data_IF_265258692666
#
_entry.id   IF_265258692666
#
_cell.length_a   1.000
_cell.length_b   1.000
_cell.length_c   1.000
_cell.angle_alpha   90.00
_cell.angle_beta   90.00
_cell.angle_gamma   90.00
#
_symmetry.space_group_name_H-M   'P 1'
#
loop_
_entity.id
_entity.type
_entity.pdbx_description
1 polymer ?
#
# COMPACT_ATOMS: atom_id res chain seq x y z
N UNK A 1 11.10 -9.86 10.60
CA UNK A 1 10.76 -8.29 10.52
C UNK A 1 11.27 -8.14 12.17
N UNK A 2 12.46 -7.00 12.29
CA UNK A 2 12.88 -6.95 12.87
C UNK A 2 11.62 -5.41 14.28
N UNK A 3 11.26 -5.69 14.92
CA UNK A 3 10.70 -4.76 16.12
C UNK A 3 11.77 -3.92 16.53
N UNK A 4 13.01 -3.90 16.43
CA UNK A 4 13.68 -2.80 16.62
C UNK A 4 14.21 -1.84 15.24
N UNK A 5 13.59 -1.57 14.37
CA UNK A 5 13.46 -0.85 13.13
C UNK A 5 13.43 0.70 14.01
N UNK A 6 14.01 1.73 13.51
CA UNK A 6 13.32 3.20 13.76
C UNK A 6 13.31 3.71 12.40
N UNK A 7 12.20 4.46 12.71
CA UNK A 7 11.81 5.38 10.95
C UNK A 7 12.60 7.07 11.74
N UNK A 8 13.13 7.45 10.70
CA UNK A 8 13.42 9.05 11.41
C UNK A 8 12.60 10.00 10.31
N UNK A 9 12.06 10.93 11.07
CA UNK A 9 11.32 12.38 10.24
C UNK A 9 11.53 13.42 10.80
N UNK A 10 12.02 14.16 9.88
CA UNK A 10 12.23 15.48 9.77
C UNK A 10 10.57 16.65 9.23
N UNK A 11 10.42 17.67 10.14
CA UNK A 11 8.97 18.36 9.46
C UNK A 11 9.41 18.79 7.86
N UNK A 12 10.28 18.41 7.10
CA UNK A 12 10.40 18.06 5.60
C UNK A 12 9.86 16.59 5.25
N UNK A 13 9.79 16.02 5.42
CA UNK A 13 9.61 14.23 5.38
C UNK A 13 10.23 13.31 5.81
N UNK A 14 10.33 11.99 5.37
CA UNK A 14 11.32 11.07 5.80
C UNK A 14 12.79 11.15 5.25
N UNK A 15 14.07 10.52 6.12
CA UNK A 15 15.22 10.69 5.93
C UNK A 15 15.38 10.14 4.57
N UNK A 16 16.52 10.67 3.90
CA UNK A 16 17.19 10.26 2.26
C UNK A 16 18.21 9.18 2.53
N UNK A 17 18.59 8.21 1.70
CA UNK A 17 19.56 7.70 2.13
C UNK A 17 21.05 8.18 2.72
N UNK A 18 21.32 9.47 1.92
CA UNK A 18 22.34 10.06 2.62
C UNK A 18 22.48 10.04 3.96
N UNK A 19 21.06 10.71 4.48
CA UNK A 19 20.94 11.08 5.98
C UNK A 19 21.21 9.86 6.71
N UNK A 20 20.59 8.67 6.19
CA UNK A 20 20.60 7.54 7.08
C UNK A 20 22.27 6.95 6.87
N UNK A 21 22.92 7.16 6.16
CA UNK A 21 24.14 6.87 5.91
C UNK A 21 24.84 8.03 7.25
N UNK A 22 24.74 9.07 6.89
CA UNK A 22 25.37 9.62 7.50
C UNK A 22 25.37 9.31 8.89
N UNK A 23 24.18 9.10 9.77
CA UNK A 23 23.20 8.68 11.43
C UNK A 23 24.14 7.42 11.12
N UNK A 24 24.30 6.02 10.35
CA UNK A 24 25.34 5.15 10.65
C UNK A 24 26.70 5.30 10.62
N UNK A 25 27.24 6.14 10.04
CA UNK A 25 28.57 6.35 9.91
C UNK A 25 28.80 6.89 11.19
N UNK A 26 28.17 7.44 11.88
CA UNK A 26 28.27 8.30 13.39
C UNK A 26 27.85 7.37 14.43
N UNK A 27 26.86 6.62 14.45
CA UNK A 27 26.59 5.91 14.89
C UNK A 27 27.87 4.57 15.60
N UNK A 28 28.55 4.12 13.89
CA UNK A 28 29.98 3.21 14.60
C UNK A 28 30.94 4.09 14.42
N UNK A 29 31.35 5.61 14.02
CA UNK A 29 32.56 5.95 14.69
C UNK A 29 32.62 7.19 15.26
N UNK A 30 31.18 7.48 15.87
CA UNK A 30 30.90 8.38 16.99
C UNK A 30 31.57 8.23 18.08
N UNK A 31 32.05 9.65 18.55
CA UNK A 31 32.15 9.23 20.36
C UNK A 31 30.62 8.96 20.93
N UNK A 32 30.94 7.92 21.67
CA UNK A 32 29.59 7.96 22.85
C UNK A 32 29.29 9.31 23.26
N UNK A 33 27.76 9.99 23.40
CA UNK A 33 27.41 11.06 23.83
C UNK A 33 28.11 11.06 25.44
N UNK A 34 28.43 12.06 25.74
CA UNK A 34 28.99 12.35 27.60
C UNK A 34 27.97 12.37 27.73
N UNK A 35 28.08 11.49 28.81
CA UNK A 35 27.28 10.93 30.04
C UNK A 35 27.01 12.58 30.44
N UNK A 36 25.77 13.14 30.89
CA UNK A 36 25.36 14.38 31.48
C UNK A 36 24.16 13.62 32.83
N UNK A 37 23.92 14.03 33.83
CA UNK A 37 23.61 13.58 34.99
C UNK A 37 22.12 14.13 34.81
N UNK A 38 21.39 14.67 34.12
CA UNK A 38 20.52 15.92 34.23
C UNK A 38 19.22 15.30 33.27
N UNK A 39 19.46 14.47 32.51
CA UNK A 39 18.31 13.07 31.90
C UNK A 39 17.16 13.02 32.87
N UNK A 40 16.09 13.75 32.59
CA UNK A 40 14.85 12.39 33.24
C UNK A 40 14.28 11.84 32.31
N UNK A 41 13.77 10.57 33.06
CA UNK A 41 13.30 9.55 31.96
C UNK A 41 11.48 10.28 32.32
N UNK A 42 10.36 10.20 30.92
CA UNK A 42 9.42 10.32 32.36
C UNK A 42 8.35 9.61 31.25
N UNK A 43 7.89 8.33 31.70
CA UNK A 43 6.99 7.09 30.96
C UNK A 43 5.63 8.24 30.54
N UNK A 44 5.20 7.89 29.43
CA UNK A 44 4.02 8.61 29.13
C UNK A 44 3.12 7.55 28.26
N UNK A 45 1.95 7.04 28.91
CA UNK A 45 0.74 6.35 28.13
C UNK A 45 -0.14 7.02 26.92
N UNK A 46 1.10 6.79 26.06
CA UNK A 46 0.78 7.62 24.21
C UNK A 46 -0.54 6.51 23.82
N UNK A 47 -0.50 5.18 24.10
CA UNK A 47 -1.25 4.37 23.43
C UNK A 47 -2.47 4.53 23.65
N UNK A 48 -2.94 4.96 25.24
CA UNK A 48 -4.58 5.23 25.16
C UNK A 48 -5.26 6.46 25.01
N UNK A 49 -4.29 7.63 24.61
CA UNK A 49 -4.11 8.83 23.92
C UNK A 49 -4.54 8.82 22.78
N UNK A 50 -3.94 7.66 21.86
CA UNK A 50 -4.13 7.20 20.17
C UNK A 50 -5.60 6.46 20.31
N UNK A 51 -5.74 5.72 20.42
CA UNK A 51 -7.40 5.20 21.15
C UNK A 51 -8.07 5.91 20.93
N UNK A 52 -7.87 6.85 21.88
CA UNK A 52 -8.87 7.87 22.32
C UNK A 52 -8.87 9.12 20.99
N UNK A 53 -8.59 9.28 20.53
CA UNK A 53 -8.19 9.93 19.04
C UNK A 53 -8.93 9.07 17.90
N UNK A 54 -8.52 7.93 18.11
CA UNK A 54 -9.39 7.18 17.00
C UNK A 54 -11.07 7.20 16.89
N UNK A 55 -11.39 6.48 18.79
CA UNK A 55 -12.64 6.63 18.67
C UNK A 55 -13.39 8.30 18.65
N UNK A 56 -12.74 8.80 18.99
CA UNK A 56 -13.27 10.12 18.58
C UNK A 56 -13.63 10.73 17.27
N UNK A 57 -12.92 10.12 16.18
CA UNK A 57 -13.13 10.52 14.82
C UNK A 57 -14.02 9.48 14.79
N UNK A 58 -14.43 8.32 15.14
CA UNK A 58 -15.26 7.76 14.53
C UNK A 58 -16.71 8.23 15.40
N UNK A 59 -16.59 8.54 16.51
CA UNK A 59 -17.79 9.07 16.85
C UNK A 59 -18.28 10.52 16.09
N UNK A 60 -17.66 10.96 16.08
CA UNK A 60 -17.64 12.59 14.95
C UNK A 60 -17.76 11.96 13.73
N UNK A 61 -17.01 10.97 13.00
CA UNK A 61 -17.66 10.83 11.27
C UNK A 61 -18.77 9.76 10.90
N UNK A 62 -18.97 8.64 12.03
CA UNK A 62 -20.60 8.19 11.91
C UNK A 62 -21.35 9.16 12.49
N UNK A 63 -21.47 10.05 13.53
CA UNK A 63 -22.55 10.54 13.83
C UNK A 63 -23.59 9.98 14.42
N UNK A 64 -23.81 9.30 15.13
CA UNK A 64 -24.99 8.05 15.34
C UNK A 64 -26.09 9.26 16.59
N UNK A 65 -27.08 8.74 16.58
CA UNK A 65 -27.63 9.03 17.41
C UNK A 65 -27.75 8.74 19.25
N UNK A 66 -26.60 7.39 19.22
CA UNK A 66 -26.01 7.28 20.35
C UNK A 66 -24.57 7.09 19.84
N UNK A 67 -24.30 8.55 20.24
CA UNK A 67 -22.71 8.98 20.01
C UNK A 67 -21.86 8.14 20.83
N UNK A 68 -22.01 7.33 22.04
CA UNK A 68 -20.79 7.18 22.62
C UNK A 68 -20.93 5.38 22.15
N UNK A 69 -21.88 4.52 21.35
CA UNK A 69 -21.64 3.44 20.50
C UNK A 69 -22.16 3.81 19.17
N UNK A 70 -21.28 4.10 18.03
CA UNK A 70 -21.75 4.88 17.21
C UNK A 70 -22.01 3.35 16.15
N UNK A 71 -20.77 2.35 16.79
CA UNK A 71 -20.60 1.16 15.72
C UNK A 71 -21.55 0.21 16.48
N UNK A 72 -22.45 0.40 17.32
CA UNK A 72 -23.71 -0.45 17.98
C UNK A 72 -24.29 -1.45 16.82
N UNK A 73 -24.15 -2.34 16.92
CA UNK A 73 -24.79 -3.61 15.70
C UNK A 73 -24.02 -4.08 14.80
N UNK A 74 -22.65 -3.60 14.43
CA UNK A 74 -21.82 -3.05 13.39
C UNK A 74 -20.49 -4.62 14.32
N UNK A 75 -20.70 -5.65 13.02
CA UNK A 75 -19.86 -6.64 13.30
C UNK A 75 -18.26 -6.71 12.56
N UNK A 76 -17.36 -6.45 13.23
CA UNK A 76 -16.07 -5.89 12.82
C UNK A 76 -14.90 -7.20 13.19
N UNK A 77 -14.62 -8.05 12.42
CA UNK A 77 -13.19 -8.63 12.76
C UNK A 77 -11.98 -8.34 12.30
N UNK A 78 -11.09 -8.50 13.15
CA UNK A 78 -9.98 -7.69 13.46
C UNK A 78 -9.04 -8.92 13.62
N UNK A 79 -8.12 -9.47 12.29
CA UNK A 79 -6.74 -9.75 12.35
C UNK A 79 -5.02 -8.97 12.22
N UNK A 80 -4.88 -8.93 13.87
CA UNK A 80 -3.90 -8.33 14.00
C UNK A 80 -2.34 -9.39 14.16
N UNK A 81 -2.38 -10.67 13.12
CA UNK A 81 -1.44 -11.26 12.73
C UNK A 81 -0.37 -11.53 13.73
N UNK A 82 -0.55 -11.54 15.51
CA UNK A 82 0.37 -10.90 16.34
C UNK A 82 0.96 -10.23 16.55
N UNK A 83 0.99 -9.08 15.77
CA UNK A 83 1.57 -7.65 15.84
C UNK A 83 0.99 -6.76 16.79
N UNK A 84 1.31 -5.85 16.67
CA UNK A 84 0.30 -4.15 17.30
C UNK A 84 -1.08 -4.08 17.25
N UNK A 85 -1.69 -4.63 16.03
CA UNK A 85 -2.56 -4.22 16.03
C UNK A 85 -3.97 -4.46 16.82
N UNK A 86 -3.47 -5.41 17.92
CA UNK A 86 -4.64 -6.36 18.43
C UNK A 86 -5.40 -4.69 20.02
N UNK A 87 -4.83 -3.79 20.05
CA UNK A 87 -5.50 -2.88 20.46
C UNK A 87 -6.47 -2.54 19.74
N UNK A 88 -6.09 -2.49 18.21
CA UNK A 88 -7.76 -2.10 17.63
C UNK A 88 -9.07 -2.58 18.20
N UNK A 89 -9.06 -3.52 18.09
CA UNK A 89 -10.24 -4.46 18.33
C UNK A 89 -10.48 -3.93 19.90
N UNK A 90 -9.74 -4.45 21.40
CA UNK A 90 -10.20 -3.87 22.47
C UNK A 90 -10.31 -2.36 22.88
N UNK A 91 -9.35 -1.62 22.28
CA UNK A 91 -9.12 -0.34 22.75
C UNK A 91 -9.90 0.40 22.04
N UNK A 92 -10.18 0.42 20.57
CA UNK A 92 -11.14 1.09 19.36
C UNK A 92 -12.42 1.11 19.31
N UNK A 93 -12.58 -0.49 19.04
CA UNK A 93 -14.20 -1.28 18.23
C UNK A 93 -14.53 -1.51 19.29
N UNK A 94 -14.24 -1.93 20.20
CA UNK A 94 -15.40 -2.66 21.42
C UNK A 94 -15.81 -1.59 22.32
N UNK A 95 -15.31 -0.27 22.40
CA UNK A 95 -15.48 0.43 23.32
C UNK A 95 -16.72 1.07 22.30
N UNK A 96 -16.67 1.27 21.55
CA UNK A 96 -17.69 1.73 20.48
C UNK A 96 -18.71 1.50 19.87
N UNK A 97 -19.13 0.01 20.72
CA UNK A 97 -20.34 -0.60 20.98
C UNK A 97 -20.15 -1.83 19.46
N UNK A 98 -19.14 -2.03 18.34
CA UNK A 98 -18.73 -2.80 17.77
C UNK A 98 -18.96 -4.33 18.61
N UNK A 99 -19.46 -5.65 17.36
CA UNK A 99 -19.26 -6.76 17.99
C UNK A 99 -17.84 -7.06 17.29
N UNK A 100 -16.80 -7.44 17.83
CA UNK A 100 -15.51 -7.87 17.67
C UNK A 100 -15.24 -9.34 17.73
N UNK A 101 -16.29 -9.95 17.65
CA UNK A 101 -16.66 -11.56 17.91
C UNK A 101 -15.87 -12.15 16.65
N UNK A 102 -14.88 -13.06 17.05
CA UNK A 102 -13.91 -13.52 15.49
C UNK A 102 -12.99 -12.96 15.33
N UNK A 103 -12.19 -11.76 15.76
CA UNK A 103 -11.31 -11.42 15.71
C UNK A 103 -9.97 -12.41 16.49
N UNK A 104 -8.77 -12.66 15.23
CA UNK A 104 -7.98 -13.69 15.82
C UNK A 104 -6.51 -12.45 15.89
N UNK A 105 -5.45 -13.43 16.61
CA UNK A 105 -4.09 -13.38 16.92
C UNK A 105 -3.87 -11.84 17.22
N UNK A 106 -5.00 -11.32 18.19
CA UNK A 106 -4.89 -10.03 18.85
C UNK A 106 -3.79 -9.80 19.78
N UNK A 107 -3.00 -10.77 20.60
CA UNK A 107 -1.95 -10.73 21.32
C UNK A 107 -0.74 -10.74 20.79
N UNK A 108 0.08 -9.43 20.93
CA UNK A 108 1.29 -9.85 20.05
C UNK A 108 2.53 -10.65 20.45
N UNK A 109 3.18 -11.66 19.60
CA UNK A 109 3.80 -11.99 19.52
C UNK A 109 4.90 -12.40 18.52
N UNK A 110 5.89 -12.01 19.16
CA UNK A 110 7.08 -11.66 17.89
C UNK A 110 7.65 -13.09 16.61
N UNK A 111 7.67 -14.47 17.17
CA UNK A 111 7.15 -15.09 16.35
C UNK A 111 6.38 -15.17 15.50
N UNK A 112 5.09 -14.69 15.59
CA UNK A 112 4.34 -14.77 14.28
C UNK A 112 3.75 -15.81 13.90
N UNK A 113 3.29 -17.36 15.09
CA UNK A 113 2.45 -18.45 14.92
C UNK A 113 2.14 -18.86 14.05
N UNK A 114 1.47 -17.89 13.91
CA UNK A 114 -0.46 -18.38 12.90
C UNK A 114 0.01 -17.89 11.35
N UNK A 115 -0.02 -16.68 10.68
CA UNK A 115 1.14 -16.33 9.54
C UNK A 115 1.66 -15.16 9.67
N UNK A 116 2.57 -14.65 8.67
CA UNK A 116 3.48 -13.58 8.82
C UNK A 116 2.35 -11.98 8.52
N UNK A 117 3.18 -11.26 9.71
CA UNK A 117 1.75 -9.98 9.69
C UNK A 117 1.75 -8.80 8.32
N UNK A 118 1.43 -9.31 7.09
CA UNK A 118 1.15 -8.39 6.46
C UNK A 118 -0.04 -8.23 5.45
N UNK A 119 -0.67 -7.26 4.98
CA UNK A 119 -1.64 -7.21 4.31
C UNK A 119 -1.53 -7.95 2.51
N UNK A 120 -0.34 -7.57 2.24
CA UNK A 120 0.28 -8.69 0.97
C UNK A 120 0.32 -10.07 1.06
N UNK A 121 0.50 -10.52 2.05
CA UNK A 121 0.37 -12.37 2.38
C UNK A 121 -0.86 -12.41 1.52
N UNK A 122 -0.55 -14.03 1.04
CA UNK A 122 -1.62 -14.23 0.72
C UNK A 122 -2.59 -15.23 1.75
N UNK A 123 -1.41 -15.74 2.65
CA UNK A 123 -1.67 -16.64 3.57
C UNK A 123 -3.17 -15.87 4.35
N UNK A 124 -2.65 -15.19 5.08
CA UNK A 124 -2.85 -13.77 5.85
C UNK A 124 -3.98 -13.16 5.29
N UNK A 125 -3.88 -12.76 4.33
CA UNK A 125 -5.06 -12.30 3.48
C UNK A 125 -6.60 -13.57 3.15
N UNK A 126 -5.79 -14.79 3.02
CA UNK A 126 -6.95 -15.78 3.09
C UNK A 126 -7.38 -16.32 4.90
N UNK A 127 -6.45 -15.95 6.15
CA UNK A 127 -7.16 -15.95 6.75
C UNK A 127 -8.03 -15.44 7.82
N UNK A 128 -7.89 -14.00 7.41
CA UNK A 128 -9.10 -12.99 7.89
C UNK A 128 -10.18 -13.16 6.61
N UNK A 129 -10.08 -12.90 5.65
CA UNK A 129 -11.42 -13.15 4.19
C UNK A 129 -12.00 -14.71 5.34
N UNK A 130 -11.18 -15.81 5.36
CA UNK A 130 -11.97 -17.09 6.60
C UNK A 130 -12.93 -16.52 7.51
N UNK A 131 -11.79 -15.83 8.33
CA UNK A 131 -12.68 -15.42 9.54
C UNK A 131 -13.51 -14.62 9.87
N UNK A 132 -14.02 -13.63 9.06
CA UNK A 132 -14.79 -12.56 8.08
C UNK A 132 -15.96 -13.32 8.07
N UNK A 133 -15.42 -14.28 7.05
CA UNK A 133 -17.06 -14.88 6.73
C UNK A 133 -17.50 -15.83 7.64
N UNK A 134 -16.66 -16.65 8.41
CA UNK A 134 -17.29 -17.58 9.90
C UNK A 134 -17.49 -16.90 10.32
N UNK A 135 -17.18 -15.40 10.87
CA UNK A 135 -18.12 -14.86 11.87
C UNK A 135 -19.70 -14.24 11.48
N UNK A 136 -19.71 -14.45 10.41
CA UNK A 136 -21.11 -13.10 9.34
C UNK A 136 -20.81 -11.78 10.07
N UNK A 137 -19.59 -11.75 9.87
CA UNK A 137 -18.90 -10.39 10.07
C UNK A 137 -19.40 -9.59 8.72
N UNK A 138 -19.60 -8.21 8.91
CA UNK A 138 -20.00 -6.61 8.34
C UNK A 138 -19.01 -6.40 6.93
N UNK A 139 -17.97 -6.76 8.30
CA UNK A 139 -16.27 -5.97 7.76
C UNK A 139 -15.51 -6.65 8.44
N UNK A 140 -14.30 -7.39 7.79
CA UNK A 140 -12.86 -7.66 8.08
C UNK A 140 -11.87 -6.69 8.33
N UNK A 141 -11.14 -6.46 8.85
CA UNK A 141 -9.52 -5.50 8.85
C UNK A 141 -8.28 -6.57 9.14
N UNK A 142 -7.46 -6.29 8.56
CA UNK A 142 -6.50 -6.72 9.10
C UNK A 142 -5.17 -6.04 8.89
N UNK A 143 -3.75 -5.85 9.77
CA UNK A 143 -3.04 -4.96 10.56
C UNK A 143 -1.82 -5.59 9.72
N UNK A 144 -1.00 -5.10 9.82
CA UNK A 144 0.48 -5.51 9.57
C UNK A 144 1.45 -5.27 11.13
N UNK A 145 2.88 -5.84 11.31
CA UNK A 145 3.15 -6.11 12.84
C UNK A 145 3.24 -4.44 13.27
N UNK A 146 3.61 -3.87 13.04
CA UNK A 146 3.24 -2.36 13.81
C UNK A 146 2.43 -1.18 13.43
N UNK A 147 1.32 -1.91 12.41
CA UNK A 147 -0.06 -1.12 12.07
C UNK A 147 0.46 0.44 11.24
N UNK A 148 2.04 0.07 10.35
CA UNK A 148 1.65 1.20 9.69
C UNK A 148 0.69 1.06 8.07
N UNK A 149 0.48 -0.53 8.19
CA UNK A 149 -0.07 -0.81 6.52
C UNK A 149 -1.37 -1.46 7.26
N UNK A 150 -2.83 -0.82 6.77
CA UNK A 150 -4.14 -1.91 6.98
C UNK A 150 -4.42 -2.18 5.55
N UNK A 151 -5.24 -3.02 6.37
CA UNK A 151 -6.58 -3.82 4.37
C UNK A 151 -7.50 -4.13 5.07
N UNK A 152 -8.62 -4.36 4.50
CA UNK A 152 -9.85 -4.86 4.68
C UNK A 152 -10.44 -5.78 4.01
N UNK A 153 -11.51 -6.17 4.31
CA UNK A 153 -12.35 -7.66 3.47
C UNK A 153 -14.05 -7.38 3.89
N UNK A 154 -14.32 -7.49 2.76
CA UNK A 154 -15.89 -7.03 3.03
C UNK A 154 -17.13 -8.46 3.59
N UNK A 155 -18.41 -8.36 3.79
CA UNK A 155 -19.09 -9.16 4.23
C UNK A 155 -18.96 -10.40 3.65
N UNK A 156 -18.64 -10.50 2.49
CA UNK A 156 -18.67 -11.96 1.53
C UNK A 156 -17.14 -12.64 1.92
N UNK A 157 -16.06 -11.88 2.44
CA UNK A 157 -15.14 -12.46 2.56
C UNK A 157 -14.46 -12.21 1.14
N UNK A 158 -14.47 -11.01 0.49
CA UNK A 158 -13.86 -10.44 -0.73
C UNK A 158 -12.64 -9.40 -0.29
N UNK A 159 -11.61 -9.37 -0.71
CA UNK A 159 -10.69 -8.46 -0.84
C UNK A 159 -10.46 -7.51 -0.87
N UNK A 160 -10.76 -6.30 -0.41
CA UNK A 160 -10.40 -4.81 -0.27
C UNK A 160 -9.10 -4.25 -0.11
N UNK A 161 -8.26 -4.66 -0.90
CA UNK A 161 -6.34 -5.26 -1.13
C UNK A 161 -6.18 -4.15 -2.26
N UNK A 162 -4.89 -3.73 -2.02
CA UNK A 162 -4.47 -3.34 -3.24
C UNK A 162 -5.01 -1.77 -4.24
N UNK A 163 -5.33 -2.16 -5.50
CA UNK A 163 -6.10 -1.00 -6.32
C UNK A 163 -7.84 -0.97 -6.14
N UNK A 164 -8.22 -2.07 -5.01
CA UNK A 164 -9.31 -1.58 -4.28
C UNK A 164 -9.40 -1.19 -2.85
N UNK A 165 -8.13 -0.88 -2.46
CA UNK A 165 -7.92 -0.61 -1.29
C UNK A 165 -7.97 1.22 -1.40
N UNK A 166 -6.65 1.52 -2.52
CA UNK A 166 -6.35 2.57 -3.00
C UNK A 166 -7.53 3.68 -3.71
N UNK A 167 -9.00 2.71 -4.34
CA UNK A 167 -9.68 3.40 -4.87
C UNK A 167 -11.04 3.81 -3.54
N UNK A 168 -10.97 3.03 -2.90
CA UNK A 168 -11.69 3.27 -1.55
C UNK A 168 -11.42 4.37 -0.56
N UNK A 169 -10.25 4.56 -0.63
CA UNK A 169 -9.32 5.43 0.39
C UNK A 169 -9.20 6.89 -0.09
N UNK A 170 -8.86 6.63 -2.11
CA UNK A 170 -9.04 8.03 -2.64
C UNK A 170 -10.46 8.91 -2.59
N UNK A 171 -11.37 7.71 -2.86
CA UNK A 171 -13.07 8.13 -2.86
C UNK A 171 -13.14 8.91 -1.45
N UNK A 172 -12.94 8.18 -0.35
CA UNK A 172 -12.92 9.29 1.39
C UNK A 172 -12.27 10.13 1.24
N UNK A 173 -11.08 9.85 0.37
CA UNK A 173 -9.90 11.21 1.00
C UNK A 173 -10.85 12.46 -0.43
N UNK A 174 -11.28 12.06 -1.49
CA UNK A 174 -12.02 13.21 -2.38
C UNK A 174 -13.17 13.78 -2.05
N UNK A 175 -13.74 13.24 -1.10
CA UNK A 175 -15.40 13.70 -0.89
C UNK A 175 -14.70 14.93 0.06
N UNK A 176 -13.86 15.09 0.94
CA UNK A 176 -13.83 16.52 1.45
C UNK A 176 -12.77 17.56 0.16
N UNK A 177 -11.90 17.00 -0.42
CA UNK A 177 -11.35 17.38 -1.67
C UNK A 177 -11.69 17.09 -3.03
N UNK A 178 -12.07 18.09 -3.54
CA UNK A 178 -12.73 17.72 -4.96
C UNK A 178 -11.85 18.23 -5.83
N UNK A 179 -11.29 17.49 -6.62
CA UNK A 179 -10.06 17.48 -7.57
C UNK A 179 -9.01 17.77 -7.30
N UNK A 180 -8.46 16.99 -6.09
CA UNK A 180 -7.58 16.85 -5.63
C UNK A 180 -6.42 15.82 -6.15
N UNK A 181 -5.46 15.56 -6.00
CA UNK A 181 -4.70 15.28 -6.31
C UNK A 181 -4.26 14.08 -5.47
N UNK A 182 -4.47 12.53 -5.63
CA UNK A 182 -3.91 11.27 -5.15
C UNK A 182 -2.60 10.68 -5.31
N UNK A 183 -1.73 10.67 -4.66
CA UNK A 183 -0.07 10.26 -4.77
C UNK A 183 -0.23 8.78 -4.53
N UNK A 184 0.22 7.89 -5.41
CA UNK A 184 0.20 6.65 -5.49
C UNK A 184 1.22 5.61 -6.15
N UNK A 185 1.69 4.69 -5.57
CA UNK A 185 2.97 3.72 -6.01
C UNK A 185 3.02 3.98 -7.74
N UNK A 186 3.95 3.13 -8.09
CA UNK A 186 3.68 3.45 -9.46
C UNK A 186 3.28 1.92 -10.32
N UNK A 187 2.78 0.94 -9.27
CA UNK A 187 2.64 -0.51 -9.72
C UNK A 187 0.74 -0.59 -10.08
N UNK A 188 0.25 0.83 -9.40
CA UNK A 188 -1.32 0.88 -9.65
C UNK A 188 -1.79 0.52 -10.90
N UNK A 189 -2.88 0.22 -11.17
CA UNK A 189 -3.57 -0.41 -12.25
C UNK A 189 -4.24 1.05 -13.29
N UNK A 190 -4.32 0.92 -14.62
CA UNK A 190 -5.24 2.04 -15.06
C UNK A 190 -6.54 2.16 -15.10
N UNK A 191 -6.98 1.05 -14.62
CA UNK A 191 -8.29 0.92 -13.76
C UNK A 191 -8.66 2.07 -13.01
N UNK A 192 -7.58 1.71 -11.77
CA UNK A 192 -8.01 2.45 -10.36
C UNK A 192 -7.54 4.51 -11.22
N UNK A 193 -6.95 4.61 -12.35
CA UNK A 193 -6.13 5.66 -12.67
C UNK A 193 -7.53 6.30 -13.77
N UNK A 194 -8.22 5.64 -14.18
CA UNK A 194 -9.21 5.98 -15.01
C UNK A 194 -10.47 6.61 -13.57
N UNK A 195 -10.59 5.74 -12.46
CA UNK A 195 -11.50 5.49 -12.05
C UNK A 195 -11.36 6.75 -10.98
N UNK A 196 -10.30 7.09 -10.87
CA UNK A 196 -9.70 8.66 -9.84
C UNK A 196 -10.11 10.10 -10.35
N UNK A 197 -9.57 9.57 -11.87
CA UNK A 197 -9.60 10.98 -13.32
C UNK A 197 -11.28 11.23 -13.10
N UNK A 198 -12.14 9.99 -13.68
CA UNK A 198 -13.07 10.27 -14.18
C UNK A 198 -14.42 9.79 -13.70
N UNK A 199 -14.29 9.06 -12.11
CA UNK A 199 -15.46 8.93 -11.51
C UNK A 199 -15.58 9.52 -10.46
N UNK A 200 -13.99 9.80 -9.74
CA UNK A 200 -14.27 10.60 -8.66
C UNK A 200 -13.30 11.66 -8.86
N UNK A 201 -12.92 12.63 -10.25
CA UNK A 201 -12.89 13.72 -10.66
C UNK A 201 -11.66 14.52 -10.25
N UNK A 202 -11.23 13.67 -9.61
CA UNK A 202 -9.77 14.13 -8.73
C UNK A 202 -8.52 14.04 -9.87
N UNK A 203 -7.13 13.82 -9.51
CA UNK A 203 -6.08 14.05 -10.56
C UNK A 203 -5.50 12.49 -9.60
N UNK A 204 -4.68 11.85 -11.03
CA UNK A 204 -4.08 10.44 -10.15
C UNK A 204 -2.44 11.13 -10.30
N UNK A 205 -1.27 10.76 -9.56
CA UNK A 205 0.03 11.23 -9.77
C UNK A 205 0.92 9.53 -8.81
N UNK A 206 0.97 8.70 -10.22
CA UNK A 206 2.00 7.76 -9.89
C UNK A 206 2.87 8.20 -9.63
N UNK A 207 3.87 7.87 -8.74
CA UNK A 207 5.49 7.72 -8.53
C UNK A 207 6.29 6.74 -7.77
N UNK A 208 7.29 7.04 -7.23
CA UNK A 208 8.18 5.37 -7.20
C UNK A 208 7.71 5.22 -5.66
N UNK A 209 7.57 3.89 -5.91
CA UNK A 209 7.64 2.66 -5.00
C UNK A 209 7.87 3.17 -3.63
N UNK A 210 7.41 2.58 -2.47
CA UNK A 210 8.08 3.36 -1.22
C UNK A 210 6.81 4.49 -0.63
N UNK A 211 6.95 3.78 0.71
CA UNK A 211 6.14 4.53 1.60
C UNK A 211 6.33 6.22 1.51
N UNK A 212 7.83 5.86 1.80
CA UNK A 212 8.74 7.24 2.04
C UNK A 212 8.82 8.07 0.99
N UNK A 213 8.30 7.59 -0.47
CA UNK A 213 8.73 8.37 -1.91
C UNK A 213 7.18 8.94 -2.10
N UNK A 214 5.78 8.30 -1.81
CA UNK A 214 5.11 8.40 -2.20
C UNK A 214 4.55 9.83 -1.03
N UNK A 215 4.97 9.64 0.43
CA UNK A 215 4.27 10.34 1.37
C UNK A 215 5.55 11.61 1.28
N UNK A 216 6.68 11.50 0.93
CA UNK A 216 7.58 12.90 0.82
C UNK A 216 7.22 13.50 -0.70
N UNK A 217 6.53 13.03 -1.99
CA UNK A 217 6.01 13.27 -3.23
C UNK A 217 4.51 14.39 -2.39
N UNK A 218 4.10 13.87 -2.18
CA UNK A 218 2.77 14.85 -1.28
C UNK A 218 2.89 15.85 -0.32
N UNK A 219 3.89 15.88 0.14
CA UNK A 219 4.30 16.77 0.89
C UNK A 219 4.66 17.55 0.11
N UNK A 220 5.42 17.69 -0.58
CA UNK A 220 6.32 18.30 -2.02
C UNK A 220 5.44 19.31 -2.75
N UNK A 221 4.55 18.35 -3.13
CA UNK A 221 2.90 18.89 -4.09
C UNK A 221 2.34 20.24 -2.96
N UNK A 222 1.85 19.63 -1.99
CA UNK A 222 1.30 20.73 -1.11
C UNK A 222 2.37 21.62 -0.64
N UNK A 223 3.38 21.98 -0.54
CA UNK A 223 4.26 22.37 -0.56
C UNK A 223 4.13 23.60 -1.87
N UNK A 224 3.97 23.23 -2.85
CA UNK A 224 3.70 24.21 -4.27
C UNK A 224 2.18 24.16 -3.86
N UNK A 225 1.57 24.24 -3.60
CA UNK A 225 0.27 24.39 -3.83
C UNK A 225 -0.77 23.46 -4.00
N UNK A 226 -0.41 22.48 -4.59
CA UNK A 226 -1.06 21.46 -5.45
C UNK A 226 -1.90 21.05 -4.17
N UNK A 227 -3.04 20.79 -4.02
CA UNK A 227 -4.34 19.96 -3.41
C UNK A 227 -3.68 18.61 -3.27
N UNK A 228 -3.46 17.98 -2.46
CA UNK A 228 -2.69 16.53 -2.73
C UNK A 228 -3.53 15.81 -1.13
N UNK A 229 -4.31 15.40 -0.65
CA UNK A 229 -4.89 14.52 0.29
C UNK A 229 -4.55 13.38 0.67
N UNK A 230 -4.02 12.76 0.14
CA UNK A 230 -3.84 11.38 0.58
C UNK A 230 -2.19 11.34 -0.13
N UNK A 231 -1.80 10.55 0.34
CA UNK A 231 -0.46 9.08 -0.15
C UNK A 231 -0.68 7.92 -0.10
N UNK A 232 -0.52 6.99 -0.52
CA UNK A 232 -1.20 5.59 -0.51
C UNK A 232 -0.75 4.87 -1.32
N UNK A 233 -0.25 3.34 -1.15
CA UNK A 233 0.50 2.27 -1.77
C UNK A 233 -0.22 1.22 -1.78
N UNK A 234 -0.16 0.61 -2.80
CA UNK A 234 -1.10 -0.83 -2.73
C UNK A 234 -0.68 -1.59 -1.99
N UNK A 235 0.55 -1.59 -1.55
CA UNK A 235 1.07 -2.45 -0.15
C UNK A 235 0.13 -2.29 1.56
N UNK A 236 -0.81 -1.28 1.36
CA UNK A 236 -1.47 -0.41 2.62
C UNK A 236 -0.65 0.75 3.35
N UNK A 237 0.25 0.86 3.03
CA UNK A 237 1.31 2.17 3.65
C UNK A 237 -0.19 3.17 3.15
N UNK A 238 -0.27 4.19 3.59
CA UNK A 238 -1.47 5.56 3.56
C UNK A 238 -1.25 6.61 4.56
N UNK A 239 -0.87 7.89 4.21
CA UNK A 239 -0.51 8.76 4.58
C UNK A 239 -1.74 10.07 4.37
N UNK A 240 -2.52 10.52 5.34
CA UNK A 240 -3.59 11.36 4.97
C UNK A 240 -2.69 12.87 5.49
N UNK A 241 -3.20 14.01 4.29
CA UNK A 241 -2.91 15.45 5.20
C UNK A 241 -3.49 15.85 6.58
N UNK A 242 -4.65 15.46 6.62
CA UNK A 242 -5.40 15.70 8.15
C UNK A 242 -5.04 15.03 9.22
N UNK A 243 -3.68 13.94 9.16
CA UNK A 243 -3.13 13.22 10.24
C UNK A 243 -1.39 13.39 9.53
N UNK A 244 -1.36 14.61 9.59
CA UNK A 244 0.00 14.89 9.15
C UNK A 244 1.24 14.83 8.38
N UNK A 245 0.36 13.63 7.39
CA UNK A 245 0.94 12.56 6.64
C UNK A 245 1.94 11.33 7.42
N UNK A 246 1.27 11.26 8.23
CA UNK A 246 1.78 10.32 9.26
C UNK A 246 1.44 9.19 8.54
N UNK A 247 2.12 7.92 7.99
CA UNK A 247 2.16 6.75 7.88
C UNK A 247 1.30 5.83 9.02
N UNK A 248 0.29 5.67 8.66
CA UNK A 248 -1.07 4.86 9.69
C UNK A 248 -1.85 4.13 9.22
N UNK A 249 -1.75 3.03 9.27
CA UNK A 249 -2.88 2.21 8.43
C UNK A 249 -3.79 1.89 10.00
N UNK A 250 -3.90 1.81 10.69
CA UNK A 250 -4.93 1.89 11.95
C UNK A 250 -5.72 3.43 11.30
N UNK A 251 -5.22 4.22 11.10
CA UNK A 251 -6.07 5.81 10.99
C UNK A 251 -7.11 5.67 9.62
N UNK A 252 -6.23 5.11 8.49
CA UNK A 252 -6.62 4.35 7.21
C UNK A 252 -8.00 3.34 7.25
N UNK A 253 -7.86 2.47 8.14
CA UNK A 253 -9.01 1.60 8.38
C UNK A 253 -9.92 2.69 9.39
N UNK A 254 -9.36 3.65 10.18
CA UNK A 254 -10.35 4.07 11.28
C UNK A 254 -11.27 5.07 9.75
N UNK A 255 -10.51 5.67 9.05
CA UNK A 255 -11.89 6.20 7.78
C UNK A 255 -12.59 5.29 7.08
N UNK A 256 -12.09 4.00 6.70
CA UNK A 256 -13.21 3.01 6.36
C UNK A 256 -14.22 2.51 6.70
N UNK A 257 -13.72 2.51 8.36
CA UNK A 257 -15.01 1.91 9.27
C UNK A 257 -15.94 2.75 9.39
N UNK A 258 -15.71 4.18 9.44
CA UNK A 258 -15.97 5.72 9.39
C UNK A 258 -17.54 5.42 8.47
N UNK A 259 -16.37 5.35 6.88
CA UNK A 259 -17.60 5.09 5.79
C UNK A 259 -18.68 4.17 5.09
N UNK A 260 -17.89 2.68 6.23
CA UNK A 260 -18.82 1.59 5.94
C UNK A 260 -19.96 2.04 7.18
N UNK A 261 -19.36 2.27 8.25
CA UNK A 261 -20.89 2.54 8.73
C UNK A 261 -21.68 3.45 8.54
N UNK A 262 -21.60 4.57 7.47
CA UNK A 262 -21.94 5.64 7.12
C UNK A 262 -23.26 4.94 5.70
N UNK A 263 -22.57 4.28 5.12
CA UNK A 263 -23.14 3.42 3.87
C UNK A 263 -24.03 2.70 4.53
N UNK A 264 -23.93 2.14 5.51
CA UNK A 264 -24.81 0.52 6.23
C UNK A 264 -25.97 1.41 6.52
N UNK A 265 -26.00 2.64 6.81
CA UNK A 265 -27.16 3.20 7.37
C UNK A 265 -27.78 3.87 6.21
N UNK A 266 -27.39 3.66 4.93
CA UNK A 266 -28.07 4.35 3.91
C UNK A 266 -28.44 2.68 2.81
N UNK A 267 -28.02 1.68 3.55
CA UNK A 267 -28.53 -0.03 2.87
C UNK A 267 -27.38 -0.21 1.77
N UNK A 268 -26.46 0.60 1.92
CA UNK A 268 -25.08 0.26 1.24
C UNK A 268 -23.78 -0.40 1.99
N UNK A 269 -23.17 -0.73 1.00
CA UNK A 269 -22.11 -1.28 1.26
C UNK A 269 -20.86 -1.00 0.66
N UNK A 270 -19.69 -0.93 1.24
CA UNK A 270 -18.60 -0.35 0.48
C UNK A 270 -17.62 -0.68 -0.78
N UNK A 271 -18.30 -1.91 -1.41
CA UNK A 271 -18.38 -2.22 -2.83
C UNK A 271 -18.86 -0.78 -3.71
N UNK A 272 -19.74 -0.12 -3.09
CA UNK A 272 -20.64 0.54 -3.44
C UNK A 272 -20.32 2.19 -4.22
N UNK A 273 -18.93 2.32 -3.99
CA UNK A 273 -17.98 2.91 -3.88
C UNK A 273 -17.76 2.88 -4.57
N UNK A 274 -17.03 1.69 -5.11
CA UNK A 274 -15.99 1.24 -6.05
C UNK A 274 -16.90 0.73 -7.33
N UNK A 275 -17.91 0.39 -7.77
CA UNK A 275 -19.07 -0.36 -8.45
C UNK A 275 -18.40 0.22 -9.80
N UNK A 276 -17.57 1.00 -10.56
CA UNK A 276 -17.34 1.71 -11.29
C UNK A 276 -16.01 1.13 -11.41
N UNK A 277 -14.92 1.18 -10.63
CA UNK A 277 -13.42 0.20 -10.40
C UNK A 277 -13.74 -0.83 -12.03
N UNK A 278 -12.87 -0.40 -12.54
CA UNK A 278 -12.87 -1.67 -13.94
C UNK A 278 -11.14 -2.29 -12.80
N UNK A 279 -11.62 -3.57 -12.94
CA UNK A 279 -10.31 -4.50 -12.51
C UNK A 279 -9.66 -5.19 -13.49
N UNK A 280 -8.71 -5.33 -13.67
CA UNK A 280 -7.48 -6.15 -14.64
C UNK A 280 -8.49 -7.87 -14.91
N UNK A 281 -8.27 -8.23 -15.58
CA UNK A 281 -8.78 -9.45 -16.24
C UNK A 281 -7.34 -10.75 -15.80
N UNK A 282 -6.00 -9.73 -15.76
CA UNK A 282 -4.96 -10.75 -15.72
C UNK A 282 -4.11 -10.03 -14.93
N UNK A 283 -3.54 -10.48 -13.61
CA UNK A 283 -2.20 -9.31 -13.34
C UNK A 283 -0.80 -10.71 -13.03
N UNK A 284 0.68 -10.35 -13.49
CA UNK A 284 1.46 -11.09 -12.95
C UNK A 284 2.59 -10.21 -12.48
N UNK A 285 2.62 -10.90 -11.47
CA UNK A 285 4.46 -10.39 -10.96
C UNK A 285 5.24 -11.36 -11.35
N UNK A 286 6.33 -11.23 -11.60
CA UNK A 286 7.62 -12.03 -12.32
C UNK A 286 9.09 -11.17 -11.27
N UNK A 287 9.81 -11.90 -11.19
CA UNK A 287 11.32 -11.58 -10.34
C UNK A 287 12.36 -11.88 -11.32
N UNK A 288 13.21 -11.06 -11.65
CA UNK A 288 14.09 -11.44 -12.26
C UNK A 288 15.97 -11.16 -11.31
N UNK A 289 16.30 -12.00 -10.83
CA UNK A 289 17.63 -11.54 -9.55
C UNK A 289 18.81 -11.39 -10.55
N UNK A 290 19.33 -10.33 -10.24
CA UNK A 290 20.57 -9.86 -10.87
C UNK A 290 21.77 -10.77 -10.05
N UNK A 291 23.03 -11.20 -10.51
CA UNK A 291 23.49 -12.17 -10.47
C UNK A 291 25.37 -11.23 -10.04
N UNK A 292 25.44 -9.94 -10.05
CA UNK A 292 26.35 -9.41 -9.84
C UNK A 292 26.41 -8.57 -8.50
N UNK A 293 27.41 -8.90 -7.68
CA UNK A 293 27.45 -7.96 -6.20
C UNK A 293 27.31 -6.47 -6.25
N UNK A 294 27.78 -5.95 -6.78
CA UNK A 294 27.41 -4.48 -7.58
C UNK A 294 25.97 -4.82 -8.50
N UNK A 295 25.19 -4.78 -8.20
CA UNK A 295 24.08 -4.98 -8.92
C UNK A 295 23.02 -3.81 -9.82
N UNK A 296 23.38 -2.73 -8.96
CA UNK A 296 22.82 -1.32 -9.45
C UNK A 296 23.07 -0.99 -11.25
N UNK A 297 24.23 -0.83 -11.54
CA UNK A 297 24.52 -0.65 -12.72
C UNK A 297 24.33 -1.65 -13.97
N UNK A 298 24.18 -2.88 -13.38
CA UNK A 298 23.16 -4.03 -14.39
C UNK A 298 22.41 -3.60 -14.75
N UNK A 299 21.12 -3.26 -13.45
CA UNK A 299 19.64 -3.04 -13.13
C UNK A 299 19.46 -1.84 -14.00
N UNK A 300 20.05 -0.76 -13.91
CA UNK A 300 20.25 0.68 -14.73
C UNK A 300 20.26 -0.06 -16.20
N UNK A 301 21.17 -0.29 -16.77
CA UNK A 301 21.67 -0.58 -18.12
C UNK A 301 20.77 -1.64 -18.45
N UNK A 302 19.79 -2.50 -17.95
CA UNK A 302 18.84 -3.24 -18.55
C UNK A 302 17.66 -2.28 -18.78
N UNK A 303 17.08 -1.26 -17.97
CA UNK A 303 16.21 -0.37 -17.75
C UNK A 303 16.31 0.30 -19.39
N UNK A 304 17.42 0.75 -19.46
CA UNK A 304 17.56 1.66 -20.21
C UNK A 304 18.20 1.56 -21.90
N UNK A 305 18.47 -0.26 -21.46
CA UNK A 305 18.31 -0.77 -22.75
C UNK A 305 16.86 -1.29 -23.56
N UNK A 306 16.00 -1.46 -22.51
CA UNK A 306 14.69 -1.52 -22.30
C UNK A 306 14.01 -0.57 -23.23
N UNK A 307 14.18 0.90 -22.62
CA UNK A 307 13.73 1.99 -23.35
C UNK A 307 14.07 2.62 -24.64
N UNK A 308 15.36 1.75 -24.67
CA UNK A 308 15.55 2.17 -26.16
C UNK A 308 15.19 1.16 -27.44
N UNK A 309 14.71 -0.12 -26.71
CA UNK A 309 13.92 -1.04 -27.89
C UNK A 309 12.90 -0.65 -27.90
N UNK A 310 12.23 0.01 -26.28
CA UNK A 310 11.04 0.29 -26.78
C UNK A 310 10.05 1.47 -27.67
N UNK A 311 11.59 2.42 -27.77
CA UNK A 311 11.19 3.40 -28.72
C UNK A 311 12.06 2.89 -29.97
N UNK A 312 12.43 2.32 -30.55
CA UNK A 312 12.74 1.30 -31.67
C UNK A 312 11.90 0.65 -32.20
N UNK A 313 11.02 0.19 -31.57
CA UNK A 313 9.35 -0.89 -31.64
C UNK A 313 8.08 0.42 -31.48
N UNK A 314 8.54 1.65 -31.62
CA UNK A 314 7.03 2.47 -31.44
C UNK A 314 6.47 1.55 -30.06
N UNK A 315 7.11 1.31 -29.10
CA UNK A 315 5.63 0.82 -28.01
C UNK A 315 5.76 2.49 -27.07
N UNK A 316 4.39 2.38 -26.33
CA UNK A 316 3.79 3.28 -25.60
C UNK A 316 4.44 3.55 -24.38
N UNK A 317 5.54 4.63 -24.51
CA UNK A 317 6.20 4.69 -22.95
C UNK A 317 5.73 5.80 -22.15
N UNK A 318 5.09 5.11 -20.66
CA UNK A 318 4.22 5.96 -20.33
C UNK A 318 4.98 6.93 -19.86
N UNK A 319 4.43 8.34 -19.82
CA UNK A 319 4.83 10.00 -19.61
C UNK A 319 5.45 10.32 -18.18
N UNK A 320 4.73 9.53 -17.34
CA UNK A 320 4.77 9.60 -16.08
C UNK A 320 5.35 8.92 -15.48
N UNK A 321 6.56 7.73 -16.21
CA UNK A 321 7.80 6.95 -15.59
C UNK A 321 8.51 7.72 -14.41
N UNK A 322 8.38 7.03 -13.13
CA UNK A 322 9.46 7.88 -12.14
C UNK A 322 10.68 6.91 -11.41
N UNK A 323 10.22 5.54 -11.99
CA UNK A 323 11.59 4.28 -11.81
C UNK A 323 11.15 3.56 -12.58
N UNK A 324 11.88 2.62 -12.73
CA UNK A 324 11.63 1.51 -14.30
C UNK A 324 11.06 2.41 -15.11
N UNK A 325 10.96 1.50 -16.05
CA UNK A 325 9.69 1.79 -17.58
C UNK A 325 8.72 1.33 -17.56
N UNK A 326 7.70 1.59 -17.61
CA UNK A 326 6.21 1.00 -17.87
C UNK A 326 5.81 1.60 -18.96
N UNK A 327 5.47 0.52 -20.05
CA UNK A 327 4.85 0.56 -21.35
C UNK A 327 3.56 0.42 -21.53
N UNK A 328 2.42 0.67 -22.59
CA UNK A 328 1.38 0.44 -22.34
C UNK A 328 1.11 -0.03 -23.84
N UNK A 329 0.19 -0.89 -23.85
CA UNK A 329 -0.16 -1.60 -25.44
C UNK A 329 -1.59 -1.94 -25.29
N UNK A 330 -2.00 -1.41 -26.63
CA UNK A 330 -3.32 -1.08 -27.16
C UNK A 330 -4.39 -2.67 -26.66
N UNK A 331 -5.92 -2.46 -26.95
CA UNK A 331 -6.70 -3.70 -27.19
C UNK A 331 -6.67 -4.79 -27.64
N UNK A 332 -6.00 -4.93 -29.30
CA UNK A 332 -5.88 -5.28 -30.00
C UNK A 332 -4.03 -6.15 -29.87
N UNK A 333 -2.74 -5.91 -29.04
CA UNK A 333 -1.90 -6.15 -28.56
C UNK A 333 -0.91 -6.46 -27.31
N UNK A 334 -2.21 -7.24 -26.27
CA UNK A 334 -2.07 -7.37 -25.53
C UNK A 334 -3.12 -6.48 -24.05
N UNK A 335 -3.89 -5.42 -24.53
CA UNK A 335 -4.82 -4.88 -23.48
C UNK A 335 -4.09 -4.41 -22.49
N UNK A 336 -3.09 -4.01 -22.10
CA UNK A 336 -2.57 -3.49 -20.86
C UNK A 336 -1.13 -2.64 -20.93
N UNK A 337 -0.45 -3.48 -19.46
CA UNK A 337 0.52 -2.70 -19.46
C UNK A 337 1.81 -3.21 -18.54
N UNK A 338 3.22 -3.48 -18.92
CA UNK A 338 4.04 -4.01 -17.90
C UNK A 338 4.86 -2.73 -16.96
N UNK A 339 5.63 -3.05 -16.19
CA UNK A 339 6.42 -1.92 -15.49
C UNK A 339 7.88 -2.82 -15.45
N UNK A 340 8.88 -2.73 -15.68
CA UNK A 340 10.16 -3.12 -15.29
C UNK A 340 11.15 -2.12 -14.37
N UNK A 341 11.30 -2.47 -13.40
CA UNK A 341 12.17 -1.27 -12.27
C UNK A 341 13.25 -2.25 -11.33
N UNK A 342 13.49 -1.21 -10.97
CA UNK A 342 14.75 -1.97 -9.52
C UNK A 342 14.15 -2.07 -8.13
N UNK A 343 14.38 -2.97 -7.77
CA UNK A 343 13.73 -3.48 -6.25
C UNK A 343 15.04 -2.08 -5.25
N UNK A 344 14.57 -1.59 -4.45
CA UNK A 344 14.99 -0.64 -3.22
C UNK A 344 16.14 -1.56 -2.63
N UNK A 345 15.71 -3.02 -2.66
CA UNK A 345 17.04 -3.22 -1.04
C UNK A 345 17.18 -4.40 -1.90
N UNK A 346 16.77 -4.88 -2.79
CA UNK A 346 16.78 -6.39 -3.01
C UNK A 346 18.09 -6.52 -4.63
N UNK A 347 18.56 -7.55 -4.79
CA UNK A 347 19.30 -7.78 -6.12
C UNK A 347 18.95 -8.01 -7.49
N UNK A 348 17.26 -7.54 -7.47
CA UNK A 348 16.40 -7.98 -8.23
C UNK A 348 15.85 -7.11 -9.57
N UNK A 349 15.15 -7.36 -10.36
CA UNK A 349 14.63 -6.25 -11.32
C UNK A 349 12.98 -7.12 -11.13
N UNK A 350 11.65 -6.26 -10.45
CA UNK A 350 10.92 -7.03 -10.50
C UNK A 350 9.89 -6.23 -11.91
N UNK A 351 8.91 -7.26 -12.15
CA UNK A 351 8.39 -6.91 -13.49
C UNK A 351 6.57 -7.12 -13.23
N UNK A 352 6.18 -5.77 -13.03
CA UNK A 352 4.41 -6.17 -12.78
C UNK A 352 4.13 -6.27 -14.31
N UNK A 353 3.08 -7.26 -14.68
CA UNK A 353 2.35 -7.22 -15.93
C UNK A 353 1.08 -7.06 -15.39
N UNK A 354 0.32 -6.29 -16.36
CA UNK A 354 -1.42 -6.26 -16.20
C UNK A 354 -2.18 -6.31 -17.47
N UNK A 355 -3.08 -7.19 -17.72
CA UNK A 355 -3.69 -6.80 -18.63
C UNK A 355 -5.40 -6.93 -18.81
N UNK A 356 -6.09 -6.33 -19.03
CA UNK A 356 -7.88 -5.92 -19.44
C UNK A 356 -8.22 -7.31 -20.28
N UNK A 357 -7.30 -7.99 -20.70
CA UNK A 357 -8.03 -9.08 -21.69
C UNK A 357 -7.87 -10.63 -21.39
N UNK A 358 -8.42 -11.34 -21.63
CA UNK A 358 -7.69 -13.15 -21.01
C UNK A 358 -6.57 -13.47 -22.15
N UNK A 359 -5.59 -13.75 -21.55
CA UNK A 359 -4.72 -13.96 -22.23
C UNK A 359 -3.44 -12.55 -22.59
N UNK A 360 -4.06 -11.68 -22.47
CA UNK A 360 -3.36 -10.45 -22.42
C UNK A 360 -1.86 -10.23 -21.72
N UNK A 361 -1.67 -11.07 -20.16
CA UNK A 361 -0.54 -10.63 -19.62
C UNK A 361 0.62 -12.10 -20.43
N UNK A 362 -0.01 -13.14 -20.89
CA UNK A 362 1.42 -13.75 -22.04
C UNK A 362 1.53 -12.92 -23.21
N UNK A 363 0.96 -12.47 -23.90
CA UNK A 363 1.25 -11.87 -24.99
C UNK A 363 1.89 -10.65 -24.43
N UNK A 364 2.14 -9.66 -23.87
CA UNK A 364 3.28 -8.56 -22.96
C UNK A 364 4.11 -9.49 -22.59
N UNK A 365 4.24 -10.45 -22.11
CA UNK A 365 5.22 -11.64 -21.32
C UNK A 365 6.15 -12.07 -22.55
N UNK A 366 5.37 -12.12 -23.61
CA UNK A 366 6.42 -13.08 -24.87
C UNK A 366 7.13 -11.50 -25.30
N UNK A 367 6.47 -10.54 -25.69
CA UNK A 367 7.29 -9.33 -26.05
C UNK A 367 8.21 -8.76 -25.57
N UNK A 368 8.11 -9.11 -24.18
CA UNK A 368 9.08 -9.05 -23.24
C UNK A 368 10.57 -10.10 -23.17
N UNK A 369 10.08 -11.31 -23.60
CA UNK A 369 10.65 -12.19 -23.75
C UNK A 369 12.07 -11.87 -25.15
N UNK A 370 11.06 -11.53 -26.27
CA UNK A 370 12.25 -11.29 -26.72
C UNK A 370 13.14 -10.11 -26.68
N UNK A 371 12.53 -8.74 -26.00
CA UNK A 371 13.70 -8.10 -25.50
C UNK A 371 14.93 -8.72 -25.20
N UNK A 372 14.18 -9.72 -24.10
CA UNK A 372 15.66 -10.33 -23.53
C UNK A 372 16.59 -11.25 -24.42
N UNK A 373 15.55 -11.88 -25.29
CA UNK A 373 16.58 -13.23 -25.98
C UNK A 373 17.57 -12.53 -27.09
N UNK A 374 16.88 -10.90 -27.43
CA UNK A 374 18.08 -10.17 -28.23
C UNK A 374 18.70 -9.34 -27.72
N UNK A 375 18.68 -8.99 -26.77
CA UNK A 375 19.48 -8.00 -25.68
C UNK A 375 20.30 -8.57 -24.78
N UNK A 376 20.23 -9.65 -24.48
CA UNK A 376 20.54 -10.52 -23.63
C UNK A 376 21.61 -9.78 -22.03
N UNK A 377 20.88 -8.80 -21.79
CA UNK A 377 21.71 -7.99 -20.66
C UNK A 377 22.12 -9.20 -19.86
N UNK A 378 23.39 -8.51 -19.07
CA UNK A 378 24.69 -8.86 -18.15
C UNK A 378 24.28 -9.37 -17.06
N UNK A 379 24.19 -10.35 -16.42
CA UNK A 379 24.32 -10.69 -15.10
C UNK A 379 22.31 -10.59 -14.65
N UNK A 380 21.44 -10.40 -15.69
CA UNK A 380 20.02 -10.55 -15.10
C UNK A 380 19.89 -11.83 -15.61
N UNK A 381 19.46 -12.88 -14.41
CA UNK A 381 18.71 -14.08 -15.12
C UNK A 381 16.84 -13.91 -15.00
N UNK A 382 16.74 -14.63 -16.18
CA UNK A 382 14.89 -14.20 -16.74
C UNK A 382 13.98 -15.30 -16.89
N UNK A 383 14.79 -16.14 -16.59
CA UNK A 383 14.23 -17.81 -16.10
C UNK A 383 12.75 -18.19 -15.91
N UNK A 384 12.67 -17.28 -15.13
CA UNK A 384 11.10 -16.92 -14.30
C UNK A 384 10.18 -16.59 -15.75
N UNK A 385 10.78 -16.13 -16.62
CA UNK A 385 9.80 -15.35 -17.72
C UNK A 385 9.60 -16.57 -18.59
N UNK A 386 10.48 -17.53 -18.87
CA UNK A 386 10.46 -18.47 -19.81
C UNK A 386 10.01 -19.33 -19.16
N UNK A 387 9.98 -19.95 -17.44
CA UNK A 387 9.40 -20.59 -17.29
C UNK A 387 7.23 -20.58 -16.62
N UNK A 388 7.48 -19.08 -16.84
CA UNK A 388 5.80 -18.84 -17.13
C UNK A 388 5.20 -18.76 -18.15
N UNK A 389 5.83 -19.09 -19.54
CA UNK A 389 5.42 -18.81 -20.83
C UNK A 389 5.41 -20.62 -21.36
N UNK A 390 6.21 -20.91 -20.44
CA UNK A 390 6.12 -22.53 -21.13
C UNK A 390 5.13 -23.79 -20.58
N UNK A 391 4.53 -22.93 -19.56
CA UNK A 391 3.50 -23.02 -18.80
C UNK A 391 1.44 -22.80 -19.89
#
# INVERSE_FOLDING_TARGET
>A
MCIRDRKFFTPAGGLDSPDISEILEYAQNGAAPKETDNGTLVPVDYMSKYADNLREMIRKGVNAEDYAHPLAGFKIVVDAGNGAGGFYANDVLKPLGADITGSQFLEPDGHFPNHIPNPENEEAMASVCAATVKAGADLGVIFDTDVDRGGAVDSRGEEINRNRLVAIASAIALEGNPGGTIVTDSITSDGLKTYIEQTLGGKHHRFKRGYKNVINEAVRLNNEGVNCPLAIETSGHAALRENYFLDDGAYLVTKIIIKAAQLRREGKSLDSLIADLKEAKEEKELRFPITAEDFRPYGESTIAALESYAKAHNWDIAPDNREGIRISFPENDGDGWFLLRMSVHDPILPLNIESNSVGGVRVLAEKLLKFFDEVKPENVDYAALKGFLEK
#
